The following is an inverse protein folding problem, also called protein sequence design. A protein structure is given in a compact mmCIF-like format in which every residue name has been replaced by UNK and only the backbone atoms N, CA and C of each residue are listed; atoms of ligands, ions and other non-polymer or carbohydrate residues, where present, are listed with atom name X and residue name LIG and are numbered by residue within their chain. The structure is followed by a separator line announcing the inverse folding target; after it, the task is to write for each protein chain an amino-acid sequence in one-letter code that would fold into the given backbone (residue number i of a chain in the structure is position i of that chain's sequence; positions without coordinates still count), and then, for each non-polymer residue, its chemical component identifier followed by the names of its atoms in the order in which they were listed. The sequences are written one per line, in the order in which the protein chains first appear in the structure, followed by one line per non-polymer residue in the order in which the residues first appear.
data_IF_473895647409
#
_entry.id   IF_473895647409
#
_cell.length_a   1.000
_cell.length_b   1.000
_cell.length_c   1.000
_cell.angle_alpha   90.00
_cell.angle_beta   90.00
_cell.angle_gamma   90.00
#
_symmetry.space_group_name_H-M   'P 1'
#
loop_
_entity.id
_entity.type
_entity.pdbx_description
1 polymer ?
#
# COMPACT_ATOMS: atom_id res chain seq x y z
N UNK A 1 17.28 42.34 -34.76
CA UNK A 1 17.69 40.93 -34.38
C UNK A 1 17.54 40.13 -32.73
N UNK A 2 17.52 41.18 -32.11
CA UNK A 2 16.87 40.93 -30.75
C UNK A 2 15.83 41.05 -30.52
N UNK A 3 14.65 40.13 -31.14
CA UNK A 3 13.43 40.28 -31.30
C UNK A 3 13.65 38.75 -31.59
N UNK A 4 14.67 38.21 -32.52
CA UNK A 4 14.93 36.98 -32.31
C UNK A 4 15.15 36.35 -31.57
N UNK A 5 16.15 37.00 -30.57
CA UNK A 5 16.76 36.40 -29.29
C UNK A 5 15.62 36.31 -28.56
N UNK A 6 14.90 37.34 -28.18
CA UNK A 6 14.15 36.92 -27.04
C UNK A 6 13.09 36.03 -27.71
N UNK A 7 12.55 35.63 -28.73
CA UNK A 7 11.74 34.84 -28.67
C UNK A 7 12.25 32.90 -29.05
N UNK A 8 13.95 33.54 -29.24
CA UNK A 8 14.44 31.60 -28.90
C UNK A 8 14.64 32.02 -27.20
N UNK A 9 14.80 32.77 -26.57
CA UNK A 9 14.98 32.50 -25.28
C UNK A 9 13.44 32.23 -24.79
N UNK A 10 12.36 32.53 -25.41
CA UNK A 10 10.88 32.15 -24.10
C UNK A 10 11.09 30.64 -25.03
N UNK A 11 11.37 30.48 -25.90
CA UNK A 11 10.75 29.11 -26.83
C UNK A 11 11.69 27.94 -25.81
N UNK A 12 13.06 28.30 -25.40
CA UNK A 12 14.07 27.75 -24.70
C UNK A 12 13.64 26.87 -23.58
N UNK A 13 12.88 28.15 -22.78
CA UNK A 13 12.18 28.15 -21.34
C UNK A 13 10.84 27.50 -21.12
N UNK A 14 9.99 27.33 -22.22
CA UNK A 14 9.08 26.58 -22.53
C UNK A 14 9.18 25.00 -22.62
N UNK A 15 10.54 24.61 -23.11
CA UNK A 15 10.94 23.39 -23.09
C UNK A 15 11.19 22.61 -22.09
N UNK A 16 11.51 22.87 -20.96
CA UNK A 16 12.23 22.17 -19.32
C UNK A 16 10.97 21.96 -18.40
N UNK A 17 9.79 21.87 -18.51
CA UNK A 17 8.87 21.69 -17.56
C UNK A 17 8.60 19.88 -17.94
N UNK A 18 9.32 18.95 -17.87
CA UNK A 18 9.30 17.81 -18.49
C UNK A 18 8.56 17.01 -17.01
N UNK A 19 7.25 16.79 -16.38
CA UNK A 19 6.62 16.33 -15.41
C UNK A 19 6.75 14.51 -15.37
N UNK A 20 7.08 14.07 -14.65
CA UNK A 20 7.26 12.78 -14.57
C UNK A 20 5.96 12.06 -14.53
N UNK A 21 5.73 11.10 -15.63
CA UNK A 21 4.10 10.95 -15.47
C UNK A 21 3.96 9.42 -15.14
N UNK A 22 3.58 9.13 -13.98
CA UNK A 22 2.85 7.94 -13.51
C UNK A 22 3.71 6.95 -12.84
N UNK A 23 3.66 6.98 -11.79
CA UNK A 23 4.37 5.79 -10.89
C UNK A 23 3.47 4.76 -10.54
N UNK A 24 3.13 3.21 -10.93
CA UNK A 24 2.67 2.23 -10.66
C UNK A 24 3.19 1.37 -10.39
N UNK A 25 2.51 1.54 -9.37
CA UNK A 25 2.87 -0.08 -8.18
C UNK A 25 1.95 -1.13 -8.77
N UNK A 26 2.09 -2.15 -8.67
CA UNK A 26 1.02 -3.46 -9.47
C UNK A 26 1.68 -4.27 -7.79
N UNK A 27 0.13 -4.66 -7.45
CA UNK A 27 0.17 -5.45 -6.14
C UNK A 27 -0.43 -7.01 -6.76
N UNK A 28 0.51 -7.81 -6.42
CA UNK A 28 -0.07 -9.62 -6.12
C UNK A 28 -0.19 -9.88 -5.04
N UNK A 29 -1.39 -10.34 -4.93
CA UNK A 29 -1.89 -10.74 -3.34
C UNK A 29 -2.08 -12.42 -3.53
N UNK A 30 -1.22 -12.84 -2.72
CA UNK A 30 -1.78 -14.68 -2.53
C UNK A 30 -2.24 -15.13 -1.47
N UNK A 31 -3.01 -15.24 -1.47
CA UNK A 31 -4.13 -16.14 -0.22
C UNK A 31 -4.10 -17.82 -0.39
N UNK A 32 -3.82 -18.04 1.06
CA UNK A 32 -4.09 -19.32 1.25
C UNK A 32 -5.34 -19.85 0.60
N UNK A 33 -5.76 -21.23 0.67
CA UNK A 33 -7.42 -21.77 0.51
C UNK A 33 -8.07 -21.98 1.90
N UNK A 34 -9.61 -20.96 1.70
CA UNK A 34 -10.47 -20.64 2.87
C UNK A 34 -10.22 -19.07 3.01
N UNK A 35 -8.99 -18.83 2.81
CA UNK A 35 -9.16 -17.36 2.78
C UNK A 35 -9.33 -16.60 1.03
N UNK A 36 -10.40 -15.71 1.10
CA UNK A 36 -10.19 -14.55 0.23
C UNK A 36 -9.64 -13.05 0.60
N UNK A 37 -9.15 -12.04 -0.54
CA UNK A 37 -8.98 -11.11 -0.88
C UNK A 37 -9.18 -10.42 -1.79
N UNK A 38 -9.08 -9.11 -1.85
CA UNK A 38 -9.92 -8.19 -2.93
C UNK A 38 -9.19 -6.84 -2.22
N UNK A 39 -8.78 -6.13 -3.41
CA UNK A 39 -7.98 -4.49 -3.40
C UNK A 39 -9.46 -3.52 -3.97
N UNK A 40 -9.77 -3.24 -2.47
CA UNK A 40 -10.55 -1.90 -2.80
C UNK A 40 -9.76 -0.73 -3.43
N UNK A 41 -8.40 -0.46 -3.09
CA UNK A 41 -8.09 0.59 -3.45
C UNK A 41 -6.63 0.56 -3.91
N UNK A 42 -6.36 1.31 -5.13
CA UNK A 42 -4.60 0.97 -5.75
C UNK A 42 -3.81 2.14 -5.07
N UNK A 43 -2.65 1.72 -4.77
CA UNK A 43 -1.92 2.53 -3.92
C UNK A 43 -0.97 3.72 -5.54
N UNK A 44 -1.53 5.04 -5.10
CA UNK A 44 -0.87 5.24 -6.25
C UNK A 44 -0.27 7.13 -5.75
N UNK A 45 0.72 7.37 -5.69
CA UNK A 45 1.71 8.22 -5.72
C UNK A 45 1.35 9.60 -6.31
N UNK A 46 1.69 10.79 -5.79
CA UNK A 46 1.12 12.04 -6.71
C UNK A 46 1.95 12.30 -7.97
N UNK A 47 1.89 13.30 -9.07
CA UNK A 47 2.54 13.37 -9.59
C UNK A 47 3.49 14.66 -9.13
N UNK A 48 5.16 13.86 -9.90
CA UNK A 48 6.23 14.48 -8.85
C UNK A 48 7.15 15.38 -9.82
N UNK A 49 8.20 15.97 -9.73
CA UNK A 49 9.55 16.36 -10.58
C UNK A 49 10.83 15.47 -10.33
N UNK A 50 11.46 15.55 -11.39
CA UNK A 50 13.26 14.71 -10.93
C UNK A 50 13.70 16.25 -9.72
N UNK A 51 14.22 15.69 -8.78
CA UNK A 51 14.49 16.47 -7.50
C UNK A 51 13.77 16.83 -6.79
N UNK A 52 12.48 16.22 -6.36
CA UNK A 52 11.48 16.60 -5.39
C UNK A 52 11.82 15.93 -4.14
N UNK A 53 12.77 15.14 -4.40
CA UNK A 53 13.33 14.19 -2.86
C UNK A 53 12.09 12.99 -2.60
N UNK A 54 12.05 13.12 -1.15
CA UNK A 54 11.12 12.00 -0.81
C UNK A 54 9.61 12.53 -0.78
N UNK A 55 8.88 11.91 -1.48
CA UNK A 55 6.94 11.65 -1.42
C UNK A 55 6.64 11.11 -0.72
N UNK A 56 5.68 11.17 0.22
CA UNK A 56 5.25 10.29 0.94
C UNK A 56 3.95 9.97 0.81
N UNK A 57 3.10 9.18 1.03
CA UNK A 57 1.82 8.59 1.50
C UNK A 57 1.85 7.94 2.67
N UNK A 58 1.12 9.18 3.49
CA UNK A 58 0.63 8.19 5.07
C UNK A 58 -0.43 7.78 5.03
N UNK A 59 -0.56 6.94 5.99
CA UNK A 59 -1.34 6.08 6.58
C UNK A 59 -2.79 7.01 6.66
N UNK A 60 -3.89 7.16 5.84
CA UNK A 60 -5.61 7.58 5.94
C UNK A 60 -4.98 8.86 4.70
N UNK A 61 -4.06 8.69 4.02
CA UNK A 61 -3.97 9.49 2.70
C UNK A 61 -4.78 8.89 1.35
N UNK A 62 -5.54 9.55 0.71
CA UNK A 62 -5.51 9.19 -0.11
C UNK A 62 -5.72 8.56 -1.67
N UNK A 63 -4.03 8.10 -1.44
CA UNK A 63 -3.28 7.28 -2.35
C UNK A 63 -2.61 6.00 -2.10
N UNK A 64 -3.04 5.60 -0.99
CA UNK A 64 -2.56 4.65 -0.10
C UNK A 64 -3.65 3.51 -0.69
N UNK A 65 -2.81 2.04 -0.44
CA UNK A 65 -3.30 0.89 -1.21
C UNK A 65 -4.39 0.40 0.26
N UNK A 66 -5.26 -0.24 -0.95
CA UNK A 66 -6.36 -0.91 0.49
C UNK A 66 -7.34 -2.47 0.21
N UNK A 67 -6.76 -3.09 0.93
CA UNK A 67 -7.03 -4.22 0.85
C UNK A 67 -7.75 -5.24 1.98
N UNK A 68 -8.90 -6.00 1.18
CA UNK A 68 -10.19 -6.51 2.02
C UNK A 68 -9.84 -7.87 1.98
N UNK A 69 -9.32 -8.35 3.39
CA UNK A 69 -9.38 -10.04 3.75
C UNK A 69 -10.79 -10.49 4.29
N UNK A 70 -10.77 -11.39 3.62
CA UNK A 70 -12.25 -12.32 4.49
C UNK A 70 -11.78 -13.75 5.11
N UNK A 71 -12.54 -14.19 6.20
CA UNK A 71 -11.98 -15.45 6.55
C UNK A 71 -12.62 -15.16 7.60
N UNK A 72 -12.25 -17.14 8.30
CA UNK A 72 -12.61 -17.34 9.91
C UNK A 72 -12.58 -16.19 11.01
N UNK A 73 -13.60 -15.76 11.31
CA UNK A 73 -13.25 -15.25 13.03
C UNK A 73 -12.66 -15.44 13.85
N UNK A 74 -12.44 -16.78 13.91
CA UNK A 74 -11.85 -17.56 14.96
C UNK A 74 -10.19 -17.80 14.95
N UNK A 75 -9.82 -17.67 13.49
CA UNK A 75 -8.30 -18.05 12.92
C UNK A 75 -7.26 -16.86 12.77
N UNK A 76 -6.38 -17.00 13.24
CA UNK A 76 -4.92 -16.22 13.97
C UNK A 76 -4.54 -16.03 11.77
N UNK A 77 -4.12 -14.63 11.92
CA UNK A 77 -3.95 -14.61 9.36
C UNK A 77 -2.37 -14.17 9.97
N UNK A 78 -1.39 -14.63 9.15
CA UNK A 78 -0.13 -13.88 9.24
C UNK A 78 -0.44 -13.63 8.10
N UNK A 79 0.29 -11.97 7.68
CA UNK A 79 0.49 -10.78 6.51
C UNK A 79 2.12 -10.45 6.13
N UNK A 80 2.43 -11.09 4.79
CA UNK A 80 3.85 -10.45 4.84
C UNK A 80 3.80 -9.90 3.54
N UNK A 81 4.15 -8.33 3.67
CA UNK A 81 4.45 -7.67 2.67
C UNK A 81 5.70 -8.04 2.25
N UNK A 82 6.08 -7.90 0.40
CA UNK A 82 7.43 -8.78 -0.09
C UNK A 82 7.12 -7.12 -0.97
N UNK A 83 8.14 -6.26 -0.50
CA UNK A 83 8.49 -4.84 -2.15
C UNK A 83 9.35 -4.75 -2.31
N UNK A 84 9.24 -4.60 -3.40
CA UNK A 84 11.34 -4.24 -4.12
C UNK A 84 11.44 -2.99 -3.68
N UNK A 85 13.06 -3.02 -3.13
CA UNK A 85 13.61 -1.58 -2.67
C UNK A 85 13.37 -0.51 -3.81
N UNK A 86 13.26 -0.54 -4.66
CA UNK A 86 13.26 0.47 -5.97
C UNK A 86 12.00 0.20 -7.25
N UNK A 87 11.57 1.78 -7.59
CA UNK A 87 10.63 1.18 -8.64
C UNK A 87 11.54 1.68 -9.74
N UNK A 88 11.71 0.96 -11.07
CA UNK A 88 12.61 0.60 -12.18
C UNK A 88 11.32 1.75 -13.23
N UNK A 89 11.97 2.21 -13.94
CA UNK A 89 11.84 3.43 -15.31
C UNK A 89 11.35 2.22 -16.45
N UNK A 90 10.35 2.39 -16.71
CA UNK A 90 9.48 1.33 -17.74
C UNK A 90 10.56 1.29 -19.05
N UNK A 91 11.10 2.15 -19.31
CA UNK A 91 11.85 2.43 -20.91
C UNK A 91 13.38 2.48 -20.70
N UNK A 92 13.88 2.50 -19.57
CA UNK A 92 15.29 2.72 -19.12
C UNK A 92 15.64 2.16 -17.35
N UNK A 93 15.55 0.58 -17.91
CA UNK A 93 15.56 0.06 -16.48
C UNK A 93 16.86 0.05 -15.60
N UNK A 94 17.83 1.22 -16.31
CA UNK A 94 19.24 1.35 -15.38
C UNK A 94 18.25 2.85 -14.25
N UNK A 95 17.27 3.26 -14.65
CA UNK A 95 16.76 4.35 -13.74
C UNK A 95 15.55 3.73 -13.02
N UNK A 96 16.43 3.85 -11.05
CA UNK A 96 15.73 3.57 -10.76
C UNK A 96 15.10 4.59 -9.66
N UNK A 97 14.32 4.43 -9.08
CA UNK A 97 13.66 5.58 -7.96
C UNK A 97 13.59 4.52 -6.14
N UNK A 98 14.08 4.71 -5.37
CA UNK A 98 14.18 4.50 -4.07
C UNK A 98 12.34 4.45 -3.26
N UNK A 99 11.88 2.95 -3.17
CA UNK A 99 10.82 3.11 -2.66
C UNK A 99 10.82 2.05 -1.23
N UNK A 100 10.42 3.07 -0.28
CA UNK A 100 10.06 2.10 1.09
C UNK A 100 8.73 2.09 1.71
N UNK A 101 8.12 1.09 1.56
CA UNK A 101 6.76 0.47 1.86
C UNK A 101 6.66 -0.11 3.33
N UNK A 102 5.62 0.10 4.12
CA UNK A 102 4.98 -0.08 5.06
C UNK A 102 3.25 -1.04 4.90
N UNK A 103 2.64 -1.16 5.88
CA UNK A 103 1.01 -1.31 6.12
C UNK A 103 1.02 -1.72 7.59
N UNK A 104 -0.66 -1.50 7.75
CA UNK A 104 -1.17 -1.09 8.78
C UNK A 104 -2.68 -2.06 8.41
N UNK A 105 -3.34 -2.64 9.91
CA UNK A 105 -4.23 -3.29 9.69
C UNK A 105 -5.10 -3.26 10.45
N UNK A 106 -6.30 -3.66 9.97
CA UNK A 106 -7.82 -3.19 11.09
C UNK A 106 -8.33 -4.71 11.27
N UNK A 107 -8.58 -5.06 12.25
CA UNK A 107 -9.59 -6.22 12.01
C UNK A 107 -10.59 -6.38 12.93
N UNK A 108 -11.36 -5.07 12.98
CA UNK A 108 -12.90 -4.81 13.83
C UNK A 108 -13.76 -5.22 12.92
N UNK A 109 -13.54 -6.01 11.55
CA UNK A 109 -14.67 -6.13 10.63
C UNK A 109 -15.27 -4.91 9.59
N UNK A 110 -14.56 -3.73 9.85
CA UNK A 110 -14.99 -2.32 9.68
C UNK A 110 -13.86 -1.66 9.00
N UNK A 111 -13.50 -1.26 7.60
CA UNK A 111 -12.73 0.07 7.40
C UNK A 111 -12.62 1.15 7.67
N UNK A 112 -11.98 0.79 8.95
CA UNK A 112 -11.83 1.87 10.22
C UNK A 112 -10.17 1.85 10.02
N UNK A 113 -9.77 3.28 9.78
CA UNK A 113 -8.54 3.81 9.60
C UNK A 113 -7.61 4.17 11.02
N UNK A 114 -8.44 4.87 11.65
CA UNK A 114 -8.39 4.92 13.52
C UNK A 114 -7.93 3.93 14.19
N UNK A 115 -8.47 2.79 13.64
CA UNK A 115 -8.71 1.46 14.51
C UNK A 115 -7.05 0.64 14.02
N UNK A 116 -6.55 1.29 12.76
CA UNK A 116 -5.01 0.79 12.08
C UNK A 116 -4.26 0.51 13.49
N UNK A 117 -3.69 -0.69 13.33
CA UNK A 117 -1.91 -1.10 13.88
C UNK A 117 -1.09 -1.44 12.96
N UNK A 118 -0.11 -0.49 12.71
CA UNK A 118 0.86 -0.58 12.17
C UNK A 118 2.19 -1.78 12.78
N UNK A 119 1.85 -2.52 11.01
CA UNK A 119 2.96 -3.66 11.05
C UNK A 119 4.35 -3.12 11.57
N UNK A 120 4.89 -4.34 12.62
CA UNK A 120 6.03 -4.51 12.58
C UNK A 120 7.74 -4.62 11.52
N UNK A 121 8.05 -4.13 10.92
CA UNK A 121 8.87 -4.86 9.92
C UNK A 121 7.61 -5.13 8.83
N UNK A 122 8.23 -6.32 7.95
CA UNK A 122 7.24 -6.20 6.76
C UNK A 122 6.02 -7.44 6.89
N UNK A 123 5.79 -8.20 8.36
CA UNK A 123 4.56 -8.81 8.77
C UNK A 123 4.22 -8.87 9.92
N UNK A 124 2.77 -9.09 9.50
CA UNK A 124 1.62 -8.73 10.46
C UNK A 124 0.98 -9.72 11.32
N UNK A 125 0.71 -10.56 12.40
CA UNK A 125 0.23 -11.54 13.04
C UNK A 125 -0.85 -10.88 14.13
N UNK A 126 -2.58 -11.69 13.34
CA UNK A 126 -3.38 -10.88 13.82
C UNK A 126 -4.31 -11.91 13.83
N UNK A 127 -5.36 -11.81 14.84
CA UNK A 127 -6.51 -12.31 14.92
C UNK A 127 -7.66 -11.97 13.33
N UNK A 128 -8.74 -12.81 12.85
CA UNK A 128 -9.18 -11.83 11.67
C UNK A 128 -10.09 -10.69 12.30
N UNK A 129 -10.78 -11.69 13.89
CA UNK A 129 -11.37 -10.64 14.38
C UNK A 129 -10.95 -10.16 15.52
N UNK A 130 -10.47 -8.57 15.69
CA UNK A 130 -10.40 -8.48 17.28
C UNK A 130 -11.50 -8.66 18.41
N UNK A 131 -11.34 -9.18 19.22
CA UNK A 131 -12.09 -9.60 20.14
C UNK A 131 -11.97 -8.10 20.79
N UNK A 132 -13.66 -7.37 21.14
CA UNK A 132 -13.30 -5.58 21.72
C UNK A 132 -13.18 -6.69 23.38
N UNK A 133 -12.37 -6.06 24.03
CA UNK A 133 -12.52 -6.28 25.60
C UNK A 133 -13.30 -6.24 26.18
N UNK A 134 -14.11 -6.32 26.39
CA UNK A 134 -15.40 -5.53 27.63
C UNK A 134 -14.82 -6.28 29.01
N UNK A 135 -14.61 -5.56 30.28
CA UNK A 135 -14.92 -5.96 31.17
C UNK A 135 -14.95 -7.17 31.53
N UNK A 136 -13.80 -7.64 32.59
CA UNK A 136 -13.68 -8.94 32.21
C UNK A 136 -14.82 -10.07 33.47
N UNK A 137 -15.64 -10.11 32.73
CA UNK A 137 -16.79 -11.14 32.71
C UNK A 137 -16.65 -12.78 32.96
N UNK A 138 -17.53 -13.39 33.18
CA UNK A 138 -17.41 -15.02 33.23
C UNK A 138 -16.62 -15.03 32.08
N UNK A 139 -16.03 -16.69 32.29
CA UNK A 139 -14.96 -17.17 31.04
C UNK A 139 -15.95 -17.46 30.09
N UNK A 140 -16.14 -17.34 28.77
CA UNK A 140 -16.75 -17.61 27.58
C UNK A 140 -17.38 -19.11 27.87
N UNK A 141 -19.25 -19.27 28.33
CA UNK A 141 -19.32 -20.38 27.75
C UNK A 141 -19.09 -21.11 26.33
N UNK A 142 -18.58 -22.46 26.70
CA UNK A 142 -18.01 -23.37 25.36
C UNK A 142 -19.09 -22.73 24.59
N UNK A 143 -18.66 -22.77 23.28
CA UNK A 143 -19.81 -22.90 22.26
C UNK A 143 -20.48 -24.06 22.33
N UNK A 144 -22.28 -23.91 22.37
CA UNK A 144 -22.96 -24.56 22.58
C UNK A 144 -22.74 -25.59 21.01
N UNK A 145 -23.15 -27.07 21.23
CA UNK A 145 -22.53 -27.72 19.72
C UNK A 145 -23.86 -27.55 18.77
N UNK A 146 -23.09 -26.64 17.24
CA UNK A 146 -23.78 -26.11 16.64
C UNK A 146 -23.38 -24.56 16.03
N UNK A 147 -22.16 -24.55 16.90
CA UNK A 147 -21.59 -22.86 16.33
C UNK A 147 -20.77 -23.02 14.97
N UNK A 148 -21.19 -21.98 14.45
CA UNK A 148 -20.59 -21.75 13.01
C UNK A 148 -19.67 -20.58 13.07
N UNK A 149 -18.38 -20.72 12.42
CA UNK A 149 -17.79 -19.49 12.64
C UNK A 149 -17.99 -18.76 12.01
N UNK A 150 -17.98 -17.66 11.90
CA UNK A 150 -18.57 -16.33 10.82
C UNK A 150 -17.23 -15.69 10.09
N UNK A 151 -17.22 -15.94 8.60
CA UNK A 151 -16.83 -14.99 7.97
C UNK A 151 -16.31 -13.65 8.30
N UNK A 152 -15.53 -12.85 8.29
CA UNK A 152 -15.47 -11.33 8.89
C UNK A 152 -14.24 -11.28 8.11
N UNK A 153 -14.15 -9.56 7.73
CA UNK A 153 -13.11 -9.22 6.18
C UNK A 153 -12.41 -8.09 7.94
N UNK A 154 -10.83 -8.11 7.61
CA UNK A 154 -9.85 -7.55 7.62
C UNK A 154 -9.16 -6.56 6.92
N UNK A 155 -8.99 -5.46 7.22
CA UNK A 155 -8.05 -4.52 6.29
C UNK A 155 -6.54 -3.82 6.45
N UNK A 156 -6.44 -4.18 5.29
CA UNK A 156 -4.80 -3.82 4.87
C UNK A 156 -4.67 -2.69 4.57
N UNK A 157 -4.11 -1.97 4.80
CA UNK A 157 -3.91 -0.49 4.25
C UNK A 157 -1.63 -0.65 4.21
N UNK A 158 -1.67 -0.12 2.76
CA UNK A 158 -0.27 0.17 2.13
C UNK A 158 0.16 1.30 2.00
N UNK A 159 1.12 1.46 2.52
CA UNK A 159 1.71 3.05 1.91
C UNK A 159 3.31 3.49 2.51
N UNK A 160 3.67 4.33 2.17
CA UNK A 160 5.16 4.55 2.34
C UNK A 160 5.78 5.52 1.61
N UNK A 161 6.97 5.84 1.01
CA UNK A 161 7.43 6.84 0.47
C UNK A 161 8.40 6.18 -0.72
N UNK A 162 8.24 7.44 -1.60
CA UNK A 162 9.35 7.40 -2.65
C UNK A 162 10.61 8.40 -2.75
N UNK A 163 11.44 8.05 -3.26
CA UNK A 163 12.83 9.00 -3.20
C UNK A 163 12.66 9.64 -4.49
N UNK A 164 12.15 10.52 -4.63
CA UNK A 164 12.36 11.24 -6.12
C UNK A 164 13.80 11.97 -6.38
N UNK A 165 14.73 11.56 -6.96
CA UNK A 165 16.08 12.03 -6.89
C UNK A 165 15.96 12.57 -8.16
N UNK A 166 17.13 12.81 -9.12
CA UNK A 166 17.77 13.67 -10.39
C UNK A 166 17.47 12.42 -11.81
N UNK A 167 16.06 12.08 -11.37
CA UNK A 167 16.04 10.64 -12.42
C UNK A 167 15.04 10.99 -13.63
N UNK A 168 15.36 10.32 -14.33
CA UNK A 168 14.68 10.47 -16.03
C UNK A 168 13.55 10.57 -15.74
N UNK A 169 12.60 12.37 -16.57
CA UNK A 169 10.74 11.68 -16.20
C UNK A 169 10.78 10.41 -17.22
N UNK A 170 9.78 10.07 -17.02
CA UNK A 170 8.53 8.94 -17.47
C UNK A 170 7.66 8.05 -16.58
N UNK A 171 7.27 6.86 -16.40
CA UNK A 171 6.51 5.91 -15.81
C UNK A 171 8.21 5.06 -15.40
N UNK A 172 8.09 5.27 -13.78
CA UNK A 172 8.44 4.71 -12.99
C UNK A 172 7.32 2.82 -12.74
N UNK A 173 7.22 1.96 -12.33
CA UNK A 173 6.87 0.51 -12.02
C UNK A 173 7.43 -0.41 -11.28
N UNK A 174 6.96 -0.93 -10.00
CA UNK A 174 7.16 -1.54 -9.56
C UNK A 174 6.33 -2.79 -9.07
N UNK A 175 6.58 -4.28 -8.78
CA UNK A 175 5.81 -5.16 -8.35
C UNK A 175 5.65 -5.29 -6.36
N UNK A 176 4.58 -5.61 -6.06
CA UNK A 176 4.62 -5.77 -4.37
C UNK A 176 3.73 -7.06 -4.22
N UNK A 177 3.67 -7.72 -3.57
CA UNK A 177 3.56 -9.35 -3.66
C UNK A 177 3.04 -9.32 -1.72
N UNK A 178 1.71 -9.42 -1.93
CA UNK A 178 1.22 -9.50 -0.79
C UNK A 178 0.92 -11.36 -0.65
N UNK A 179 1.48 -11.72 1.05
CA UNK A 179 1.05 -12.85 0.88
C UNK A 179 -0.19 -12.86 2.16
N UNK A 180 -0.95 -13.99 2.23
CA UNK A 180 -2.03 -13.61 3.60
C UNK A 180 -2.16 -15.49 3.78
N UNK A 181 -1.95 -15.85 4.72
CA UNK A 181 -2.30 -17.28 5.18
C UNK A 181 -2.81 -17.20 6.54
N UNK A 182 -3.23 -18.33 6.99
CA UNK A 182 -3.77 -18.70 8.25
C UNK A 182 -2.58 -19.10 9.06
N UNK A 183 -2.45 -18.93 10.02
CA UNK A 183 -0.85 -19.18 11.58
C UNK A 183 -1.40 -20.52 11.99
#
# INVERSE_FOLDING_TARGET
NILHLIIMSILLMIMSVQSLSGQTINFSVHVASSLDATKDADMAFPQVMAGDGITAIGLGDGGMGIFAISGNEELDVEVTLVAPTNLVHVSYPAQTMPLNLTFAYANYGVNDINQAKTATGNTARFQMKERQSGPAGAPPTPPSSGHTPQIVTAYLYVYGTIDVGMVASGAYSGTVDLYVQYY
#
